data_IF_933967532479
#
_entry.id   IF_933967532479
#
_cell.length_a   1.000
_cell.length_b   1.000
_cell.length_c   1.000
_cell.angle_alpha   90.00
_cell.angle_beta   90.00
_cell.angle_gamma   90.00
#
_symmetry.space_group_name_H-M   'P 1'
#
loop_
_entity.id
_entity.type
_entity.pdbx_description
1 polymer ?
#
# COMPACT_ATOMS: atom_id res chain seq x y z
N UNK A 1 -3.71 5.49 -27.42
CA UNK A 1 -2.74 4.68 -27.14
C UNK A 1 -3.16 3.52 -25.75
N UNK A 2 -2.91 2.23 -26.00
CA UNK A 2 -3.41 1.74 -25.47
C UNK A 2 -2.33 1.38 -23.82
N UNK A 3 -2.67 2.04 -22.50
CA UNK A 3 -2.02 2.05 -21.64
C UNK A 3 -1.98 0.06 -21.07
N UNK A 4 -1.31 -0.33 -20.87
CA UNK A 4 -0.59 -1.83 -20.54
C UNK A 4 -1.44 -1.87 -19.11
N UNK A 5 -2.46 -3.22 -19.44
CA UNK A 5 -3.09 -3.25 -18.34
C UNK A 5 -2.22 -3.35 -16.97
N UNK A 6 -2.39 -2.85 -15.71
CA UNK A 6 -1.79 -3.07 -14.48
C UNK A 6 -1.80 -5.01 -14.17
N UNK A 7 -0.90 -5.38 -13.64
CA UNK A 7 -0.49 -7.23 -13.35
C UNK A 7 -1.25 -6.78 -11.83
N UNK A 8 -2.18 -7.06 -10.94
CA UNK A 8 -2.79 -7.56 -9.61
C UNK A 8 -1.89 -8.51 -8.98
N UNK A 9 -1.12 -8.55 -7.81
CA UNK A 9 -0.61 -10.02 -7.18
C UNK A 9 -1.24 -9.58 -5.74
N UNK A 10 -1.48 -10.68 -5.71
CA UNK A 10 -2.24 -10.51 -3.95
C UNK A 10 -1.47 -11.53 -3.06
N UNK A 11 -0.69 -11.37 -1.90
CA UNK A 11 0.18 -11.78 -1.12
C UNK A 11 -0.24 -12.07 0.25
N UNK A 12 -1.13 -13.67 0.19
CA UNK A 12 -2.23 -14.30 1.29
C UNK A 12 -1.53 -15.28 1.99
N UNK A 13 -2.01 -15.10 3.44
CA UNK A 13 -1.88 -16.30 3.84
C UNK A 13 -2.82 -16.11 5.39
N UNK A 14 -3.42 -17.44 5.60
CA UNK A 14 -4.32 -17.78 6.52
C UNK A 14 -3.56 -17.48 8.07
N UNK A 15 -2.36 -17.87 7.98
CA UNK A 15 -1.19 -17.85 9.25
C UNK A 15 -0.88 -16.98 9.51
N UNK A 16 -0.78 -15.94 11.07
CA UNK A 16 -0.17 -14.88 11.43
C UNK A 16 1.46 -14.72 11.58
N UNK A 17 2.45 -13.81 11.16
CA UNK A 17 3.75 -13.93 11.69
C UNK A 17 4.84 -14.78 10.17
N UNK A 18 3.86 -15.24 9.66
CA UNK A 18 4.47 -15.90 8.03
C UNK A 18 5.43 -14.64 7.13
N UNK A 19 5.33 -13.82 7.21
CA UNK A 19 6.07 -12.76 6.56
C UNK A 19 5.27 -12.52 5.75
N UNK A 20 4.12 -11.88 5.22
CA UNK A 20 2.83 -11.82 4.23
C UNK A 20 3.70 -10.45 3.86
N UNK A 21 3.32 -9.06 4.91
CA UNK A 21 3.34 -8.45 4.81
C UNK A 21 5.31 -8.03 4.47
N UNK A 22 6.23 -8.46 5.08
CA UNK A 22 7.50 -8.61 4.98
C UNK A 22 7.69 -8.56 3.06
N UNK A 23 6.82 -9.51 3.03
CA UNK A 23 7.29 -10.14 1.81
C UNK A 23 7.08 -9.07 0.63
N UNK A 24 5.31 -8.41 1.07
CA UNK A 24 4.88 -7.75 0.24
C UNK A 24 5.42 -6.31 -0.25
N UNK A 25 5.87 -5.88 0.80
CA UNK A 25 7.16 -4.97 0.79
C UNK A 25 8.45 -4.94 -0.17
N UNK A 26 9.13 -5.73 -0.04
CA UNK A 26 10.18 -6.09 -0.38
C UNK A 26 10.12 -6.44 -1.72
N UNK A 27 8.85 -7.26 -2.31
CA UNK A 27 8.62 -7.34 -3.68
C UNK A 27 8.02 -6.39 -3.87
N UNK A 28 7.22 -5.13 -3.53
CA UNK A 28 6.70 -4.17 -4.63
C UNK A 28 8.11 -3.05 -4.39
N UNK A 29 9.15 -2.94 -3.71
CA UNK A 29 10.69 -2.22 -3.44
C UNK A 29 11.44 -2.43 -4.61
N UNK A 30 11.22 -4.11 -5.31
CA UNK A 30 11.77 -4.37 -6.09
C UNK A 30 11.38 -4.34 -6.97
N UNK A 31 10.72 -4.53 -7.60
CA UNK A 31 9.38 -3.70 -8.47
C UNK A 31 9.44 -3.00 -9.09
N UNK A 32 9.25 -1.84 -7.55
CA UNK A 32 9.50 -0.16 -7.73
C UNK A 32 10.54 0.15 -8.67
N UNK A 33 12.11 -0.62 -9.08
CA UNK A 33 13.10 -0.39 -9.88
C UNK A 33 12.62 0.01 -11.23
N UNK A 34 11.93 -0.89 -11.54
CA UNK A 34 11.88 -0.91 -13.02
C UNK A 34 9.99 -0.67 -13.57
N UNK A 35 9.37 -0.46 -12.54
CA UNK A 35 7.76 -0.38 -13.01
C UNK A 35 7.16 0.55 -11.73
N UNK A 36 5.97 1.30 -12.00
CA UNK A 36 5.01 2.03 -11.17
C UNK A 36 4.46 0.94 -10.45
N UNK A 37 4.68 1.17 -8.86
CA UNK A 37 3.97 -0.09 -8.12
C UNK A 37 2.84 0.75 -7.24
N UNK A 38 2.17 0.16 -7.34
CA UNK A 38 0.98 0.49 -5.85
C UNK A 38 0.98 -0.78 -4.75
N UNK A 39 1.53 -0.28 -3.51
CA UNK A 39 1.17 -1.05 -2.52
C UNK A 39 -0.25 -1.21 -1.91
N UNK A 40 -0.95 -1.83 -2.00
CA UNK A 40 -2.23 -1.94 -0.85
C UNK A 40 -2.34 -3.00 0.07
N UNK A 41 -2.33 -1.50 1.30
CA UNK A 41 -2.57 -2.73 2.52
C UNK A 41 -3.57 -3.02 3.37
N UNK A 42 -4.46 -4.39 2.53
CA UNK A 42 -5.61 -4.70 3.17
C UNK A 42 -5.78 -5.35 4.23
N UNK A 43 -4.62 -5.72 5.38
CA UNK A 43 -4.58 -6.14 6.79
C UNK A 43 -4.80 -5.52 7.63
N UNK A 44 -5.56 -5.68 8.58
CA UNK A 44 -6.09 -5.05 9.83
C UNK A 44 -5.29 -4.93 10.37
N UNK A 45 -4.07 -5.20 10.61
CA UNK A 45 -2.57 -5.63 11.30
C UNK A 45 -1.90 -4.09 11.06
N UNK A 46 -2.00 -3.39 9.70
CA UNK A 46 -1.41 -2.22 9.39
C UNK A 46 0.28 -2.60 9.01
N UNK A 47 0.74 -3.19 9.13
CA UNK A 47 2.08 -3.56 9.38
C UNK A 47 2.74 -3.11 7.78
N UNK A 48 2.28 -3.31 6.49
CA UNK A 48 2.75 -2.61 5.64
C UNK A 48 2.79 -0.94 5.56
N UNK A 49 1.47 -0.03 6.46
CA UNK A 49 1.57 0.53 6.45
C UNK A 49 2.54 1.32 7.61
N UNK A 50 2.62 0.87 8.75
CA UNK A 50 3.58 1.17 9.47
C UNK A 50 5.08 1.28 9.38
N UNK A 51 5.45 0.13 8.65
CA UNK A 51 6.19 0.64 7.86
C UNK A 51 6.88 1.56 7.38
N UNK A 52 6.02 2.37 6.11
CA UNK A 52 6.27 3.72 5.98
C UNK A 52 5.84 5.00 6.75
N UNK A 53 5.77 4.33 8.02
CA UNK A 53 5.15 5.80 9.05
C UNK A 53 5.83 7.03 8.45
N UNK A 54 6.99 6.97 9.02
CA UNK A 54 7.82 8.29 8.88
C UNK A 54 7.36 8.64 7.09
N UNK A 55 7.15 8.17 6.14
CA UNK A 55 7.21 9.00 4.73
C UNK A 55 5.57 9.40 4.99
N UNK A 56 4.75 8.82 5.33
CA UNK A 56 3.26 9.20 5.92
C UNK A 56 3.28 10.87 6.80
N UNK A 57 4.08 10.76 7.69
CA UNK A 57 4.07 11.94 8.67
C UNK A 57 4.78 12.65 8.04
N UNK A 58 5.85 12.93 7.06
CA UNK A 58 6.67 13.74 6.56
C UNK A 58 5.49 14.23 5.60
N UNK A 59 4.40 13.41 4.90
CA UNK A 59 3.91 13.99 3.72
C UNK A 59 2.56 14.57 4.99
N UNK A 60 2.44 14.66 5.71
CA UNK A 60 1.04 15.00 6.71
C UNK A 60 0.04 14.77 6.62
N UNK A 61 -0.21 13.36 6.15
CA UNK A 61 -0.99 12.89 5.65
C UNK A 61 -1.87 12.27 7.28
N UNK A 62 -3.11 12.14 6.91
CA UNK A 62 -4.03 12.10 8.30
C UNK A 62 -4.75 10.54 8.12
N UNK A 63 -3.81 9.73 8.96
CA UNK A 63 -3.88 8.42 8.45
C UNK A 63 -5.57 7.41 8.66
N UNK A 64 -5.71 8.18 9.88
CA UNK A 64 -7.66 8.28 10.50
C UNK A 64 -8.54 8.21 9.57
N UNK A 65 -8.31 9.33 8.61
CA UNK A 65 -8.94 10.09 7.67
C UNK A 65 -8.99 9.47 6.14
N UNK A 66 -7.52 9.26 6.17
CA UNK A 66 -7.06 8.75 4.36
C UNK A 66 -6.42 7.51 4.71
N UNK A 67 -7.87 6.14 4.68
CA UNK A 67 -6.82 4.77 4.40
C UNK A 67 -7.75 3.94 3.71
N UNK A 68 -7.53 3.16 3.43
CA UNK A 68 -8.65 1.82 2.58
C UNK A 68 -9.60 1.61 3.63
N UNK A 69 -10.24 1.31 4.79
CA UNK A 69 -11.31 1.29 5.04
C UNK A 69 -12.13 2.78 4.83
N UNK A 70 -12.05 3.93 5.48
CA UNK A 70 -12.84 4.89 4.78
C UNK A 70 -13.26 5.06 3.27
N UNK A 71 -12.25 4.48 2.03
CA UNK A 71 -12.98 4.43 0.97
C UNK A 71 -14.05 3.04 0.90
N UNK A 72 -13.77 1.89 1.85
CA UNK A 72 -14.34 1.19 1.46
C UNK A 72 -15.95 1.46 1.91
N UNK A 73 -15.69 2.25 2.96
CA UNK A 73 -17.16 3.17 3.40
C UNK A 73 -17.73 3.77 3.00
N UNK A 74 -17.02 4.48 1.71
CA UNK A 74 -17.17 5.07 0.42
C UNK A 74 -17.60 6.71 1.60
N UNK A 75 -16.71 6.80 2.54
CA UNK A 75 -16.44 8.30 2.90
C UNK A 75 -15.42 9.41 2.16
N UNK A 76 -14.41 8.26 1.81
CA UNK A 76 -13.62 9.27 0.88
C UNK A 76 -13.32 8.33 -0.77
N UNK A 77 -13.00 9.68 -1.88
CA UNK A 77 -12.47 8.78 -2.75
C UNK A 77 -11.26 8.12 -3.18
N UNK A 78 -10.96 6.92 -3.32
CA UNK A 78 -9.93 6.32 -3.65
C UNK A 78 -8.25 7.35 -3.93
N UNK A 79 -8.65 7.85 -4.78
CA UNK A 79 -7.60 8.66 -5.34
C UNK A 79 -7.14 9.80 -3.81
N UNK A 80 -7.63 9.87 -2.69
CA UNK A 80 -7.43 10.63 -1.82
C UNK A 80 -6.58 9.86 -0.48
N UNK A 81 -6.87 8.56 -0.87
CA UNK A 81 -6.19 7.32 0.39
C UNK A 81 -5.11 7.49 -0.71
N UNK A 82 -4.12 7.60 -1.92
CA UNK A 82 -3.10 7.25 -2.32
C UNK A 82 -1.95 8.33 -2.03
N UNK A 83 -1.39 7.84 -1.21
CA UNK A 83 0.63 8.49 -0.46
C UNK A 83 1.44 7.91 -1.49
N UNK A 84 2.30 8.67 -2.29
CA UNK A 84 3.63 9.08 -2.94
C UNK A 84 4.69 8.54 -2.15
N UNK A 85 5.45 7.34 -2.14
CA UNK A 85 6.73 7.32 -1.52
C UNK A 85 7.82 7.01 -2.90
N UNK A 86 8.67 7.61 -2.23
CA UNK A 86 10.63 7.44 -2.95
C UNK A 86 10.73 5.93 -2.70
N UNK A 87 10.45 5.11 -3.26
CA UNK A 87 10.99 3.67 -3.09
C UNK A 87 12.34 3.57 -3.73
N UNK A 88 13.49 3.51 -2.60
CA UNK A 88 14.77 3.16 -3.20
C UNK A 88 15.03 2.17 -4.20
#
# INVERSE_FOLDING_TARGET
MDRKKPKIITIASIKGGVGKSTSAIIFATLLAKDHKVLLINMDTQASSTSYFINTIEKQKVDIIQYNIYEVIRNNIDVNESITVSMMV
#
